data_IF_640636162104
#
_entry.id   IF_640636162104
#
_cell.length_a   1.000
_cell.length_b   1.000
_cell.length_c   1.000
_cell.angle_alpha   90.00
_cell.angle_beta   90.00
_cell.angle_gamma   90.00
#
_symmetry.space_group_name_H-M   'P 1'
#
loop_
_entity.id
_entity.type
_entity.pdbx_description
1 polymer ?
#
# COMPACT_ATOMS: atom_id res chain seq x y z
N UNK A 1 8.38 36.79 26.27
CA UNK A 1 10.10 37.36 26.01
C UNK A 1 9.70 35.48 26.62
N UNK A 2 10.29 34.40 25.84
CA UNK A 2 9.86 34.22 24.10
C UNK A 2 10.81 33.61 23.77
N UNK A 3 11.26 32.11 24.16
CA UNK A 3 12.32 31.03 23.95
C UNK A 3 11.35 29.87 23.31
N UNK A 4 10.97 29.73 22.28
CA UNK A 4 9.85 28.41 21.69
C UNK A 4 10.99 27.19 21.74
N UNK A 5 11.42 26.27 22.38
CA UNK A 5 11.92 25.17 22.25
C UNK A 5 11.53 23.95 20.95
N UNK A 6 12.02 24.73 19.49
CA UNK A 6 12.36 23.32 19.02
C UNK A 6 12.67 22.52 18.98
N UNK A 7 11.80 21.09 19.21
CA UNK A 7 11.46 19.74 19.40
C UNK A 7 12.46 19.30 18.45
N UNK A 8 14.21 19.26 18.07
CA UNK A 8 14.76 18.59 17.05
C UNK A 8 14.19 17.17 17.63
N UNK A 9 13.85 16.45 16.57
CA UNK A 9 13.73 15.08 16.33
C UNK A 9 14.62 14.38 16.47
N UNK A 10 15.19 14.01 17.65
CA UNK A 10 16.35 12.94 17.44
C UNK A 10 16.63 11.93 17.18
N UNK A 11 17.41 11.51 16.20
CA UNK A 11 17.95 10.76 14.92
C UNK A 11 17.36 9.14 15.48
N UNK A 12 16.93 7.99 14.78
CA UNK A 12 16.56 7.04 15.11
C UNK A 12 18.05 6.40 15.46
N UNK A 13 18.46 5.42 15.82
CA UNK A 13 19.95 4.71 16.23
C UNK A 13 20.51 3.93 14.86
N UNK A 14 21.68 3.41 14.35
CA UNK A 14 22.98 2.88 13.80
C UNK A 14 21.51 1.72 13.05
N UNK A 15 20.97 2.01 11.60
CA UNK A 15 20.31 0.91 11.25
C UNK A 15 19.14 1.29 10.84
N UNK A 16 18.75 2.47 11.47
CA UNK A 16 17.20 2.68 10.78
C UNK A 16 17.72 4.18 9.17
N UNK A 17 16.81 3.72 8.46
CA UNK A 17 16.52 4.29 7.30
C UNK A 17 15.93 5.74 7.28
N UNK A 18 16.70 6.49 6.77
CA UNK A 18 16.00 7.98 7.20
C UNK A 18 14.21 7.94 5.74
N UNK A 19 13.19 8.06 7.04
CA UNK A 19 12.22 8.35 6.14
C UNK A 19 12.41 9.24 4.27
N UNK A 20 12.01 9.00 3.53
CA UNK A 20 11.59 9.49 2.48
C UNK A 20 10.57 10.69 2.13
N UNK A 21 10.79 11.45 1.76
CA UNK A 21 9.24 12.77 1.85
C UNK A 21 8.44 11.52 0.79
N UNK A 22 8.80 10.45 0.07
CA UNK A 22 7.64 9.83 -0.61
C UNK A 22 6.94 8.51 -0.18
N UNK A 23 7.48 8.38 1.40
CA UNK A 23 7.01 7.25 1.91
C UNK A 23 5.50 7.26 2.65
N UNK A 24 4.56 7.04 2.76
CA UNK A 24 3.37 6.92 3.02
C UNK A 24 3.11 7.08 4.34
N UNK A 25 2.72 8.91 4.53
CA UNK A 25 2.88 9.05 5.94
C UNK A 25 2.26 7.87 7.05
N UNK A 26 3.18 7.64 8.45
CA UNK A 26 2.75 6.78 9.50
C UNK A 26 1.33 7.05 10.31
N UNK A 27 0.99 6.03 9.76
CA UNK A 27 -0.99 5.75 10.65
C UNK A 27 -0.58 5.94 11.76
N UNK A 28 -1.05 7.44 11.88
CA UNK A 28 -1.20 8.25 13.34
C UNK A 28 -2.09 7.10 14.42
N UNK A 29 -1.83 6.33 15.18
CA UNK A 29 -2.55 6.03 16.07
C UNK A 29 -2.19 7.00 17.78
N UNK A 30 -3.21 7.42 18.17
CA UNK A 30 -4.02 8.07 18.97
C UNK A 30 -2.64 7.77 20.67
N UNK A 31 -1.63 8.16 20.63
CA UNK A 31 -0.66 8.21 21.94
C UNK A 31 0.27 7.92 21.07
N UNK A 32 1.54 8.53 21.24
CA UNK A 32 3.24 8.63 20.77
C UNK A 32 3.51 7.61 21.07
N UNK A 33 3.73 6.39 19.83
CA UNK A 33 4.99 5.98 20.15
C UNK A 33 5.45 5.55 18.49
N UNK A 34 6.74 5.27 18.35
CA UNK A 34 7.18 5.74 16.98
C UNK A 34 6.52 3.95 15.98
N UNK A 35 5.86 4.03 15.46
CA UNK A 35 5.16 2.83 14.99
C UNK A 35 6.45 2.74 13.79
N UNK A 36 7.60 1.62 14.05
CA UNK A 36 8.34 1.02 12.98
C UNK A 36 7.36 1.05 11.88
N UNK A 37 8.10 0.54 10.67
CA UNK A 37 7.55 0.26 9.38
C UNK A 37 6.73 -1.20 9.55
N UNK A 38 5.58 -1.33 9.00
CA UNK A 38 4.58 -2.46 8.77
C UNK A 38 5.58 -3.64 8.03
N UNK A 39 5.71 -4.31 8.66
CA UNK A 39 6.85 -5.64 7.82
C UNK A 39 5.23 -6.70 7.33
N UNK A 40 5.59 -7.14 5.97
CA UNK A 40 4.68 -7.64 5.08
C UNK A 40 5.73 -8.41 4.12
N UNK A 41 4.91 -9.86 4.13
CA UNK A 41 6.03 -10.95 3.63
C UNK A 41 4.77 -12.01 2.91
N UNK A 42 5.43 -12.63 1.59
CA UNK A 42 4.65 -13.67 1.90
C UNK A 42 5.42 -15.46 1.58
N UNK A 43 5.89 -15.80 0.47
CA UNK A 43 7.08 -16.63 0.10
C UNK A 43 8.18 -15.96 -0.41
N UNK A 44 8.27 -15.24 -1.89
CA UNK A 44 9.15 -15.04 -2.60
C UNK A 44 9.56 -13.10 -1.61
N UNK A 45 8.02 -12.44 -1.33
CA UNK A 45 8.10 -11.44 -0.92
C UNK A 45 8.23 -10.33 -1.97
N UNK A 46 7.92 -10.42 -2.83
CA UNK A 46 7.28 -9.83 -4.42
C UNK A 46 5.98 -9.92 -4.49
N UNK A 47 5.07 -11.01 -4.87
CA UNK A 47 3.68 -10.99 -5.25
C UNK A 47 2.66 -10.47 -5.01
N UNK A 48 1.88 -11.34 -3.43
CA UNK A 48 1.12 -10.88 -2.72
C UNK A 48 1.64 -10.14 -1.87
N UNK A 49 2.33 -9.90 -1.81
CA UNK A 49 3.61 -8.80 -0.70
C UNK A 49 3.25 -7.39 -1.24
N UNK A 50 3.51 -7.47 -2.48
CA UNK A 50 3.34 -6.22 -3.59
C UNK A 50 1.67 -6.02 -3.83
N UNK A 51 0.97 -6.60 -4.25
CA UNK A 51 -0.59 -6.69 -3.81
C UNK A 51 -0.84 -5.83 -2.82
N UNK A 52 -0.51 -6.09 -1.60
CA UNK A 52 -0.99 -5.83 -0.39
C UNK A 52 -0.78 -4.35 -0.56
N UNK A 53 0.81 -4.03 -0.25
CA UNK A 53 1.09 -2.42 -0.34
C UNK A 53 0.71 -1.65 -1.34
N UNK A 54 0.52 -2.03 -2.32
CA UNK A 54 -0.11 -1.04 -3.98
C UNK A 54 -1.63 -0.81 -3.61
N UNK A 55 -2.13 -2.01 -3.09
CA UNK A 55 -3.80 -1.87 -2.53
C UNK A 55 -3.86 -0.46 -1.54
N UNK A 56 -2.87 -0.83 -0.31
CA UNK A 56 -2.70 0.34 0.46
C UNK A 56 -2.42 1.77 0.56
N UNK A 57 -1.22 1.97 -0.70
CA UNK A 57 -1.23 3.10 -1.42
C UNK A 57 -2.22 3.27 -2.22
N UNK A 58 -3.07 2.68 -2.78
CA UNK A 58 -3.91 3.22 -4.03
C UNK A 58 -5.36 3.16 -3.04
N UNK A 59 -5.50 2.78 -1.82
CA UNK A 59 -6.68 3.31 -1.08
C UNK A 59 -6.32 4.61 -0.40
N UNK A 60 -5.17 4.71 -0.24
CA UNK A 60 -5.13 6.30 0.48
C UNK A 60 -4.85 7.37 -0.04
N UNK A 61 -4.60 6.70 -1.48
CA UNK A 61 -4.51 8.20 -3.18
C UNK A 61 -6.04 8.51 -2.73
N UNK A 62 -6.91 7.03 -2.88
CA UNK A 62 -8.20 7.28 -3.22
C UNK A 62 -8.84 8.31 -2.17
N UNK A 63 -8.41 7.95 -1.18
CA UNK A 63 -9.37 8.83 0.28
C UNK A 63 -8.98 9.95 0.18
N UNK A 64 -7.36 10.35 -0.27
CA UNK A 64 -6.99 12.06 -0.72
C UNK A 64 -6.97 12.62 -1.13
N UNK A 65 -7.26 12.37 -2.39
CA UNK A 65 -7.21 12.58 -4.01
C UNK A 65 -8.04 11.95 -4.85
N UNK A 66 -9.23 11.66 -4.37
CA UNK A 66 -10.06 10.65 -4.93
C UNK A 66 -9.74 10.43 -6.75
N UNK A 67 -8.59 9.91 -6.59
CA UNK A 67 -7.89 9.48 -7.87
C UNK A 67 -6.90 8.68 -7.28
N UNK A 68 -6.56 7.67 -8.45
CA UNK A 68 -5.71 6.72 -8.08
C UNK A 68 -4.85 6.45 -9.21
N UNK A 69 -3.35 6.35 -8.79
CA UNK A 69 -2.41 5.70 -10.37
C UNK A 69 -1.62 4.44 -10.14
N UNK A 70 -2.55 3.38 -10.21
CA UNK A 70 -2.04 1.96 -10.02
C UNK A 70 -0.82 1.89 -10.82
N UNK A 71 -0.31 2.30 -11.95
CA UNK A 71 0.58 1.87 -12.95
C UNK A 71 1.95 2.86 -12.20
N UNK A 72 1.53 4.01 -11.89
CA UNK A 72 2.83 4.67 -10.73
C UNK A 72 3.04 4.03 -9.21
N UNK A 73 2.20 3.49 -8.97
CA UNK A 73 2.56 2.73 -7.64
C UNK A 73 3.09 1.33 -7.94
N UNK A 74 2.63 0.99 -8.66
CA UNK A 74 3.49 -0.72 -8.86
C UNK A 74 4.77 -0.33 -9.65
N UNK A 75 5.06 0.57 -10.66
CA UNK A 75 6.36 1.29 -10.99
C UNK A 75 7.04 1.98 -9.91
N UNK A 76 7.01 2.68 -8.57
CA UNK A 76 7.87 2.90 -7.63
C UNK A 76 8.16 1.64 -6.77
N UNK A 77 7.20 0.77 -6.30
CA UNK A 77 7.28 -0.51 -5.97
C UNK A 77 8.33 -1.11 -6.77
N UNK A 78 8.36 -1.41 -7.48
CA UNK A 78 9.64 -2.02 -8.98
C UNK A 78 10.72 -1.00 -8.59
N UNK A 79 11.06 -0.27 -8.38
CA UNK A 79 12.13 0.54 -8.53
C UNK A 79 12.45 0.00 -6.71
N UNK A 80 11.84 0.49 -5.69
CA UNK A 80 12.29 -0.47 -4.73
C UNK A 80 12.35 -1.73 -3.93
N UNK A 81 12.06 -2.79 -4.42
CA UNK A 81 11.99 -3.79 -4.86
C UNK A 81 11.99 -4.64 -6.55
N UNK A 82 12.67 -5.24 -6.86
CA UNK A 82 12.58 -5.56 -8.32
C UNK A 82 11.01 -6.94 -8.04
N UNK A 83 10.16 -7.41 -9.23
CA UNK A 83 9.09 -7.74 -9.21
C UNK A 83 8.55 -7.98 -8.37
N UNK A 84 7.94 -6.60 -8.02
CA UNK A 84 6.91 -6.30 -7.30
C UNK A 84 5.49 -6.42 -7.86
N UNK A 85 4.71 -6.91 -7.49
CA UNK A 85 3.13 -7.54 -8.15
C UNK A 85 3.91 -8.18 -9.58
N UNK A 86 3.60 -9.34 -9.52
CA UNK A 86 4.46 -10.23 -10.50
C UNK A 86 3.91 -10.90 -11.89
N UNK A 87 2.58 -10.73 -11.31
CA UNK A 87 1.84 -11.29 -12.37
C UNK A 87 0.66 -10.33 -13.06
N UNK A 88 0.09 -10.10 -14.34
CA UNK A 88 -1.17 -9.80 -15.01
C UNK A 88 -2.19 -10.03 -14.08
N UNK A 89 -2.40 -11.09 -13.29
CA UNK A 89 -3.70 -11.21 -12.52
C UNK A 89 -3.72 -10.73 -11.43
N UNK A 90 -2.17 -10.29 -10.55
CA UNK A 90 -2.63 -9.69 -9.44
C UNK A 90 -2.28 -8.53 -9.73
N UNK A 91 -2.23 -7.49 -11.18
CA UNK A 91 -2.08 -6.67 -11.47
C UNK A 91 -4.18 -5.97 -11.56
N UNK A 92 -4.69 -7.07 -12.34
CA UNK A 92 -5.43 -6.82 -12.82
C UNK A 92 -6.72 -7.33 -10.98
N UNK A 93 -6.69 -7.67 -10.16
CA UNK A 93 -6.87 -8.32 -8.97
C UNK A 93 -6.46 -6.55 -8.34
N UNK A 94 -5.74 -6.03 -8.60
CA UNK A 94 -5.57 -4.44 -7.88
C UNK A 94 -6.46 -3.40 -8.26
N UNK A 95 -6.75 -3.40 -9.50
CA UNK A 95 -7.62 -2.63 -10.27
C UNK A 95 -8.99 -2.68 -9.62
N UNK A 96 -9.52 -4.23 -9.41
CA UNK A 96 -10.60 -4.49 -9.49
C UNK A 96 -11.03 -3.97 -7.99
N UNK A 97 -9.78 -4.15 -7.07
CA UNK A 97 -10.04 -3.92 -5.56
C UNK A 97 -10.18 -2.40 -5.08
N UNK A 98 -9.69 -1.83 -6.03
CA UNK A 98 -9.17 -0.33 -5.75
C UNK A 98 -10.86 0.22 -6.16
N UNK A 99 -11.35 -0.34 -7.37
CA UNK A 99 -12.91 0.20 -7.99
C UNK A 99 -13.83 -0.14 -6.88
N UNK A 100 -13.91 -1.68 -6.48
CA UNK A 100 -15.07 -1.70 -5.47
C UNK A 100 -14.65 -0.57 -4.15
N UNK A 101 -13.59 -0.51 -3.97
CA UNK A 101 -13.38 0.76 -2.57
C UNK A 101 -13.77 1.29 -2.80
N UNK A 102 -13.85 1.97 -3.95
CA UNK A 102 -14.19 3.21 -4.60
C UNK A 102 -15.56 3.21 -4.48
N UNK A 103 -16.11 2.04 -5.25
CA UNK A 103 -17.96 2.37 -5.29
C UNK A 103 -18.28 2.16 -3.87
N UNK A 104 -17.73 1.44 -2.93
CA UNK A 104 -18.38 1.00 -1.65
C UNK A 104 -18.53 2.48 -0.68
N UNK A 105 -17.33 3.23 -1.06
CA UNK A 105 -17.03 4.74 -0.51
C UNK A 105 -17.93 5.97 -0.85
N UNK A 106 -17.82 5.35 -2.54
CA UNK A 106 -19.17 6.34 -2.92
C UNK A 106 -20.38 5.99 -2.85
N UNK A 107 -21.12 4.63 -1.82
CA UNK A 107 -22.20 4.36 -1.87
C UNK A 107 -22.95 4.18 -3.01
N UNK A 108 -22.39 3.36 -3.90
CA UNK A 108 -22.95 3.28 -5.72
C UNK A 108 -22.90 1.63 -5.45
N UNK A 109 -23.55 1.16 -6.62
CA UNK A 109 -23.66 -0.31 -6.59
C UNK A 109 -22.04 -0.98 -7.09
N UNK A 110 -21.94 -2.50 -6.64
CA UNK A 110 -20.50 -2.64 -6.64
C UNK A 110 -20.62 -3.17 -8.35
N UNK A 111 -19.46 -2.70 -8.87
CA UNK A 111 -18.93 -3.05 -10.01
C UNK A 111 -18.78 -4.35 -10.40
N UNK A 112 -19.74 -5.02 -11.35
CA UNK A 112 -19.44 -6.38 -12.08
C UNK A 112 -18.51 -6.75 -12.68
N UNK A 113 -17.16 -6.63 -12.09
CA UNK A 113 -15.72 -6.98 -12.46
C UNK A 113 -15.82 -8.64 -12.44
N UNK A 114 -16.02 -8.48 -14.25
CA UNK A 114 -16.03 -10.24 -14.82
C UNK A 114 -14.04 -11.04 -14.65
N UNK A 115 -13.33 -10.22 -13.73
CA UNK A 115 -11.57 -10.04 -13.57
C UNK A 115 -11.88 -11.11 -12.16
N UNK A 116 -12.95 -10.35 -10.85
CA UNK A 116 -12.64 -11.27 -9.51
C UNK A 116 -13.43 -12.75 -10.26
N UNK A 117 -14.29 -12.75 -11.23
CA UNK A 117 -15.17 -14.26 -11.19
C UNK A 117 -14.28 -15.03 -11.16
N UNK A 118 -12.97 -15.32 -11.87
CA UNK A 118 -11.95 -16.12 -12.75
C UNK A 118 -10.57 -16.36 -11.37
N UNK A 119 -10.95 -15.48 -10.33
CA UNK A 119 -9.84 -15.30 -9.57
C UNK A 119 -10.18 -15.95 -8.34
N UNK A 120 -11.27 -16.42 -7.62
CA UNK A 120 -11.95 -17.37 -6.68
C UNK A 120 -10.47 -18.85 -6.67
N UNK A 121 -10.18 -19.35 -7.39
CA UNK A 121 -9.06 -20.30 -7.73
C UNK A 121 -7.33 -20.11 -7.44
N UNK A 122 -7.25 -19.00 -7.80
CA UNK A 122 -6.04 -18.52 -8.22
C UNK A 122 -5.14 -18.27 -6.72
N UNK A 123 -6.02 -17.88 -5.94
CA UNK A 123 -5.33 -16.82 -4.40
C UNK A 123 -5.80 -17.64 -3.43
N UNK A 124 -6.01 -19.33 -3.64
CA UNK A 124 -6.33 -20.79 -2.93
C UNK A 124 -5.11 -21.43 -3.20
N UNK A 125 -4.62 -21.43 -4.17
CA UNK A 125 -3.48 -22.04 -4.17
C UNK A 125 -2.16 -22.70 -2.94
N UNK A 126 -2.42 -23.80 -2.68
CA UNK A 126 -1.47 -24.33 -2.06
C UNK A 126 -0.40 -23.59 -1.57
N UNK A 127 -0.19 -23.26 -0.33
CA UNK A 127 0.67 -22.52 0.42
C UNK A 127 2.53 -23.71 0.16
N UNK A 128 3.41 -23.04 -0.97
CA UNK A 128 4.53 -23.64 -1.36
C UNK A 128 5.91 -22.91 -0.37
#
# INVERSE_FOLDING_TARGET
LGESETSELTPPGPGYRAYRASDPAPIAASGATSVGPVVVHCSAGVGRTGCFIALCIGCEQLRTEDKVDVLGIVSRLRLDRGGMVENSEQYTFLHAALCMYNAIRNGRELPILPAITNLRNQFTGPLR
#
